data_IF_358849013794
#
_entry.id   IF_358849013794
#
_cell.length_a   1.000
_cell.length_b   1.000
_cell.length_c   1.000
_cell.angle_alpha   90.00
_cell.angle_beta   90.00
_cell.angle_gamma   90.00
#
_symmetry.space_group_name_H-M   'P 1'
#
loop_
_entity.id
_entity.type
_entity.pdbx_description
1 polymer ?
#
# COMPACT_ATOMS: atom_id res chain seq x y z
N UNK A 1 2.48 -4.34 31.22
CA UNK A 1 2.75 -4.43 29.19
C UNK A 1 2.44 -2.66 29.35
N UNK A 2 3.38 -2.09 29.03
CA UNK A 2 2.51 -0.53 28.52
C UNK A 2 2.30 -0.98 26.59
N UNK A 3 1.05 -0.69 27.06
CA UNK A 3 0.44 -0.61 25.15
C UNK A 3 0.62 0.80 25.35
N UNK A 4 0.48 1.20 23.62
CA UNK A 4 0.28 2.66 23.40
C UNK A 4 -1.46 2.66 23.05
N UNK A 5 -2.00 3.46 23.60
CA UNK A 5 -2.81 4.14 23.42
C UNK A 5 -3.49 4.86 22.24
N UNK A 6 -3.94 3.80 20.99
CA UNK A 6 -4.87 4.93 20.12
C UNK A 6 -5.96 5.50 20.35
N UNK A 7 -6.06 7.10 20.03
CA UNK A 7 -7.05 7.57 19.60
C UNK A 7 -7.36 7.43 18.06
N UNK A 8 -8.92 7.03 17.91
CA UNK A 8 -9.55 7.08 16.51
C UNK A 8 -10.29 8.17 17.07
N UNK A 9 -10.35 8.91 16.37
CA UNK A 9 -11.16 10.28 16.05
C UNK A 9 -11.56 10.50 14.66
N UNK A 10 -13.16 10.61 14.71
CA UNK A 10 -14.15 10.76 13.29
C UNK A 10 -14.47 12.37 12.98
N UNK A 11 -13.60 12.90 13.85
CA UNK A 11 -14.05 15.10 13.59
C UNK A 11 -12.84 15.00 13.05
N UNK A 12 -12.42 16.03 11.66
CA UNK A 12 -11.74 16.18 10.85
C UNK A 12 -11.10 17.24 11.09
N UNK A 13 -12.54 18.04 11.05
CA UNK A 13 -12.07 19.82 10.71
C UNK A 13 -11.40 20.45 12.31
N UNK A 14 -11.48 19.93 13.40
CA UNK A 14 -10.77 20.14 14.47
C UNK A 14 -9.41 19.72 14.53
N UNK A 15 -8.76 19.16 13.72
CA UNK A 15 -7.72 18.39 14.27
C UNK A 15 -6.32 19.26 14.07
N UNK A 16 -5.24 19.08 15.23
CA UNK A 16 -4.16 20.35 15.11
C UNK A 16 -3.40 20.17 13.95
N UNK A 17 -3.01 21.26 13.44
CA UNK A 17 -2.01 21.35 12.04
C UNK A 17 -0.39 21.27 13.09
N UNK A 18 -0.60 20.58 13.91
CA UNK A 18 0.74 20.58 14.38
C UNK A 18 1.31 19.29 14.12
N UNK A 19 2.90 19.31 13.23
CA UNK A 19 3.42 18.20 12.81
C UNK A 19 3.64 16.91 13.89
N UNK A 20 2.94 16.45 13.93
CA UNK A 20 2.90 14.63 14.88
C UNK A 20 4.09 14.05 14.51
N UNK A 21 4.94 13.36 15.67
CA UNK A 21 5.57 11.98 14.65
C UNK A 21 5.43 10.81 15.69
N UNK A 22 4.86 9.86 15.14
CA UNK A 22 4.34 8.59 15.72
C UNK A 22 4.94 7.38 15.34
N UNK A 23 5.93 6.75 15.88
CA UNK A 23 6.24 5.42 15.79
C UNK A 23 5.59 4.09 16.70
N UNK A 24 5.79 3.07 16.18
CA UNK A 24 4.87 1.93 15.69
C UNK A 24 6.37 1.08 15.96
N UNK A 25 6.57 -0.05 16.70
CA UNK A 25 7.27 -1.26 16.63
C UNK A 25 6.79 -2.09 17.46
N UNK A 26 7.06 -3.57 16.76
CA UNK A 26 6.77 -4.46 17.13
C UNK A 26 4.94 -4.55 17.46
N UNK A 27 4.36 -4.35 16.72
CA UNK A 27 3.14 -4.20 17.45
C UNK A 27 2.12 -5.28 16.07
N UNK A 28 0.53 -5.75 16.53
CA UNK A 28 -0.15 -6.34 16.33
C UNK A 28 -0.99 -5.68 16.59
N UNK A 29 -1.64 -5.15 15.21
CA UNK A 29 -3.55 -4.39 15.07
C UNK A 29 -4.49 -5.72 14.62
N UNK A 30 -5.08 -6.12 15.75
CA UNK A 30 -6.17 -7.33 15.82
C UNK A 30 -7.82 -6.45 16.28
N UNK A 31 -9.33 -6.81 16.13
CA UNK A 31 -9.95 -6.40 16.30
C UNK A 31 -10.57 -7.43 17.18
N UNK A 32 -11.05 -6.41 18.43
CA UNK A 32 -11.47 -7.29 19.72
C UNK A 32 -12.92 -7.72 19.63
N UNK A 33 -13.45 -7.31 18.60
CA UNK A 33 -14.42 -7.94 17.70
C UNK A 33 -14.86 -8.92 16.93
N UNK A 34 -13.69 -9.33 16.43
CA UNK A 34 -13.90 -10.25 15.34
C UNK A 34 -14.70 -11.15 15.23
N UNK A 35 -15.21 -11.84 16.70
CA UNK A 35 -15.91 -12.96 16.63
C UNK A 35 -17.66 -12.38 16.96
N UNK A 36 -17.97 -10.99 16.77
CA UNK A 36 -19.40 -10.56 16.49
C UNK A 36 -19.39 -10.15 15.42
N UNK A 37 -20.30 -11.03 14.28
CA UNK A 37 -20.49 -10.79 13.43
C UNK A 37 -21.91 -9.72 12.72
N UNK A 38 -22.02 -8.89 13.54
CA UNK A 38 -23.18 -7.92 13.40
C UNK A 38 -23.09 -6.43 13.07
N UNK A 39 -21.55 -6.47 12.25
CA UNK A 39 -21.64 -4.81 12.07
C UNK A 39 -20.57 -4.70 11.09
N UNK A 40 -20.78 -5.66 9.83
CA UNK A 40 -19.94 -5.51 8.51
C UNK A 40 -20.24 -4.90 7.57
N UNK A 41 -21.44 -3.57 8.00
CA UNK A 41 -21.70 -2.32 7.16
C UNK A 41 -21.17 -0.96 7.20
N UNK A 42 -19.80 -1.30 8.08
CA UNK A 42 -19.27 0.15 8.39
C UNK A 42 -17.95 -0.08 7.70
N UNK A 43 -17.09 1.04 7.48
CA UNK A 43 -15.64 0.93 7.05
C UNK A 43 -14.98 0.60 8.51
N UNK A 44 -14.43 0.04 8.82
CA UNK A 44 -13.31 -0.19 9.92
C UNK A 44 -11.71 0.04 9.44
N UNK A 45 -10.88 1.29 9.53
CA UNK A 45 -10.14 1.58 9.89
C UNK A 45 -8.76 0.63 10.53
N UNK A 46 -7.70 -0.11 10.81
CA UNK A 46 -6.82 -0.57 11.91
C UNK A 46 -6.40 0.78 12.39
N UNK A 47 -5.55 1.57 11.47
CA UNK A 47 -4.80 2.64 11.96
C UNK A 47 -4.98 3.66 10.91
N UNK A 48 -5.57 4.86 11.32
CA UNK A 48 -5.56 6.30 10.79
C UNK A 48 -4.77 7.39 11.23
N UNK A 49 -3.98 7.93 10.14
CA UNK A 49 -2.60 8.39 10.29
C UNK A 49 -3.13 10.12 9.85
N UNK A 50 -3.00 11.03 11.00
CA UNK A 50 -3.19 12.68 10.13
C UNK A 50 -1.53 13.52 10.61
N UNK A 51 -1.46 13.72 9.23
CA UNK A 51 -0.34 15.15 9.19
C UNK A 51 0.53 15.08 10.31
N UNK A 52 1.92 14.83 9.34
CA UNK A 52 3.26 14.86 10.06
C UNK A 52 4.18 13.41 9.62
N UNK A 53 4.45 12.46 10.60
CA UNK A 53 5.68 11.75 10.01
C UNK A 53 4.46 10.49 10.90
N UNK A 54 4.96 9.32 10.12
CA UNK A 54 4.35 8.09 10.94
C UNK A 54 5.23 6.79 10.60
N UNK A 55 6.03 6.44 11.45
CA UNK A 55 6.65 5.26 11.54
C UNK A 55 5.99 3.77 12.02
N UNK A 56 6.01 2.35 10.89
CA UNK A 56 5.48 1.45 11.21
C UNK A 56 6.51 0.31 11.23
N UNK A 57 7.27 -0.15 12.44
CA UNK A 57 8.40 -0.81 12.27
C UNK A 57 7.70 -2.69 12.70
N UNK A 58 8.02 -3.74 11.71
CA UNK A 58 7.88 -4.82 12.37
C UNK A 58 6.19 -4.90 13.16
N UNK A 59 5.37 -4.67 11.88
CA UNK A 59 3.93 -4.32 12.41
C UNK A 59 3.41 -5.12 11.76
N UNK A 60 1.88 -5.97 12.08
CA UNK A 60 0.99 -6.73 11.66
C UNK A 60 -0.20 -6.43 11.82
N UNK A 61 -0.54 -6.56 10.68
CA UNK A 61 -2.10 -6.01 10.63
C UNK A 61 -3.67 -6.98 10.45
N UNK A 62 -3.99 -7.73 11.60
CA UNK A 62 -4.82 -8.63 11.14
C UNK A 62 -6.44 -8.68 10.12
N UNK A 63 -6.80 -9.85 10.13
CA UNK A 63 -7.90 -9.58 9.36
C UNK A 63 -9.19 -9.25 10.07
N UNK A 64 -9.98 -8.56 9.12
CA UNK A 64 -11.22 -8.06 9.81
C UNK A 64 -11.52 -6.73 9.51
N UNK A 65 -10.30 -6.19 8.84
CA UNK A 65 -10.43 -4.80 8.29
C UNK A 65 -10.46 -4.16 7.30
N UNK A 66 -11.67 -2.99 6.68
CA UNK A 66 -11.74 -2.75 5.48
C UNK A 66 -10.17 -2.01 4.64
N UNK A 67 -9.85 -1.41 5.66
CA UNK A 67 -8.36 -0.67 5.80
C UNK A 67 -7.25 -0.68 6.86
N UNK A 68 -6.22 -1.47 6.30
CA UNK A 68 -4.93 -1.61 7.65
C UNK A 68 -4.91 -0.12 7.78
N UNK A 69 -4.03 0.73 6.95
CA UNK A 69 -3.00 1.79 7.05
C UNK A 69 -3.89 2.85 5.96
N UNK A 70 -4.64 3.61 6.57
CA UNK A 70 -5.46 4.80 6.20
C UNK A 70 -4.35 6.19 6.27
N UNK A 71 -3.54 6.78 5.40
CA UNK A 71 -3.07 8.01 5.16
C UNK A 71 -3.96 9.22 4.70
N UNK A 72 -4.38 9.83 5.84
CA UNK A 72 -4.93 11.03 5.48
C UNK A 72 -3.96 12.48 5.88
N UNK A 73 -3.39 12.48 4.65
CA UNK A 73 -2.50 13.70 4.89
C UNK A 73 -1.26 13.64 5.71
N UNK A 74 -0.76 12.33 5.78
CA UNK A 74 0.59 12.32 7.03
C UNK A 74 1.49 12.41 5.52
N UNK A 75 2.22 13.96 5.90
CA UNK A 75 3.57 13.94 5.33
C UNK A 75 4.65 13.01 5.09
N UNK A 76 5.10 12.03 5.29
CA UNK A 76 6.20 11.30 5.93
C UNK A 76 5.44 10.02 6.26
N UNK A 77 5.55 8.80 5.59
CA UNK A 77 5.09 7.31 6.02
C UNK A 77 6.21 6.63 5.86
N UNK A 78 6.22 5.78 6.45
CA UNK A 78 7.49 4.61 6.73
C UNK A 78 7.08 3.58 7.14
N UNK A 79 7.00 2.49 6.30
CA UNK A 79 6.55 1.07 6.77
C UNK A 79 7.37 0.18 6.47
N UNK A 80 8.29 -0.42 7.38
CA UNK A 80 9.18 -1.29 7.46
C UNK A 80 9.11 -2.39 8.26
N UNK A 81 9.18 -3.37 7.35
CA UNK A 81 8.56 -5.30 7.48
C UNK A 81 7.62 -4.95 8.10
N UNK A 82 5.89 -4.83 7.28
CA UNK A 82 4.76 -4.76 7.66
C UNK A 82 3.64 -5.80 6.63
N UNK A 83 2.84 -6.43 7.63
CA UNK A 83 2.04 -7.15 7.32
C UNK A 83 0.80 -6.76 7.06
N UNK A 84 0.19 -7.20 6.17
CA UNK A 84 -1.28 -6.74 6.43
C UNK A 84 -1.62 -8.03 5.62
N UNK A 85 -3.14 -8.05 6.40
CA UNK A 85 -4.11 -9.01 5.75
C UNK A 85 -5.56 -8.85 6.34
N UNK A 86 -5.27 -7.20 5.44
CA UNK A 86 -6.89 -6.51 5.41
C UNK A 86 -7.31 -6.69 4.22
N UNK A 87 -8.32 -6.31 4.05
CA UNK A 87 -9.17 -6.11 2.37
C UNK A 87 -8.38 -4.91 1.42
N UNK A 88 -8.03 -3.52 2.28
CA UNK A 88 -7.12 -3.25 1.49
C UNK A 88 -5.98 -2.72 2.57
N UNK A 89 -4.83 -3.65 1.84
CA UNK A 89 -3.38 -2.83 2.93
C UNK A 89 -3.38 -1.14 3.47
N UNK A 90 -2.87 -0.49 2.25
CA UNK A 90 -2.74 0.97 2.52
C UNK A 90 -3.87 1.72 1.73
N UNK A 91 -4.47 2.42 2.53
CA UNK A 91 -5.27 3.89 1.37
C UNK A 91 -4.81 5.17 1.45
N UNK A 92 -4.14 5.96 0.79
CA UNK A 92 -3.61 7.31 0.84
C UNK A 92 -4.41 8.55 0.33
N UNK A 93 -5.11 9.25 1.07
CA UNK A 93 -5.68 10.33 1.02
C UNK A 93 -4.75 11.60 1.16
N UNK A 94 -4.29 12.40 0.04
CA UNK A 94 -3.93 13.61 0.10
C UNK A 94 -4.83 15.08 0.49
N UNK A 95 -4.30 15.58 1.62
CA UNK A 95 -5.20 16.71 1.54
C UNK A 95 -4.70 18.08 1.08
N UNK A 96 -5.50 18.85 0.42
CA UNK A 96 -5.81 20.49 -0.18
C UNK A 96 -4.76 21.21 0.88
N UNK A 97 -3.95 21.09 1.95
CA UNK A 97 -3.48 21.97 2.53
C UNK A 97 -2.25 21.08 3.11
N UNK A 98 -2.21 19.91 3.12
CA UNK A 98 -1.12 18.78 3.39
C UNK A 98 -0.86 18.10 2.34
N UNK A 99 0.48 18.68 2.44
CA UNK A 99 1.59 17.92 1.10
C UNK A 99 1.87 16.57 1.75
N UNK A 100 1.98 15.41 1.22
CA UNK A 100 2.45 14.18 1.15
C UNK A 100 3.49 14.28 0.93
N UNK A 101 5.11 14.71 1.59
CA UNK A 101 6.49 14.31 0.60
C UNK A 101 6.90 12.91 0.80
N UNK A 102 6.73 11.98 1.40
CA UNK A 102 7.30 10.44 1.05
C UNK A 102 6.21 9.51 1.58
N UNK A 103 6.02 9.01 1.10
CA UNK A 103 5.55 7.56 1.65
C UNK A 103 6.61 6.27 0.58
N UNK A 104 7.04 5.53 2.33
CA UNK A 104 7.87 4.49 1.99
C UNK A 104 7.18 3.02 2.11
N UNK A 105 7.44 2.23 1.35
CA UNK A 105 6.88 0.71 1.88
C UNK A 105 8.14 -0.46 1.29
N UNK A 106 8.50 -0.67 2.73
CA UNK A 106 9.84 -1.29 2.72
C UNK A 106 9.69 -2.60 3.04
N UNK A 107 9.88 -3.55 2.51
CA UNK A 107 9.82 -5.35 3.08
C UNK A 107 8.57 -5.42 3.04
N UNK A 108 7.25 -4.54 2.78
CA UNK A 108 6.08 -5.20 2.97
C UNK A 108 5.08 -6.30 2.52
N UNK A 109 4.65 -6.68 3.64
CA UNK A 109 4.07 -8.21 2.74
C UNK A 109 2.30 -8.57 2.77
N UNK A 110 1.70 -9.17 1.96
CA UNK A 110 0.08 -9.15 1.70
C UNK A 110 -0.39 -10.40 2.53
N UNK A 111 -1.08 -11.03 3.01
CA UNK A 111 -2.60 -11.79 3.46
C UNK A 111 -3.04 -12.07 2.13
N UNK A 112 -3.99 -13.30 2.16
CA UNK A 112 -4.96 -13.69 1.77
C UNK A 112 -5.87 -13.04 1.53
N UNK A 113 -6.33 -11.87 2.61
CA UNK A 113 -7.48 -11.02 2.70
C UNK A 113 -7.16 -9.80 1.79
N UNK A 114 -6.40 -9.76 1.32
CA UNK A 114 -6.03 -8.63 0.79
C UNK A 114 -6.55 -8.73 -0.86
N UNK A 115 -7.41 -7.60 -1.48
CA UNK A 115 -7.96 -7.76 -2.79
C UNK A 115 -7.56 -6.44 -3.53
N UNK A 116 -7.07 -5.40 -1.79
CA UNK A 116 -6.47 -3.94 -2.56
C UNK A 116 -5.55 -3.64 -2.09
N UNK A 117 -3.91 -4.03 -2.47
CA UNK A 117 -2.68 -3.49 -1.68
C UNK A 117 -2.73 -2.05 -1.85
N UNK A 118 -2.65 -1.14 -2.63
CA UNK A 118 -2.76 0.05 -2.41
C UNK A 118 -3.61 0.93 -3.03
N UNK A 119 -4.35 1.42 -2.72
CA UNK A 119 -5.30 2.60 -2.96
C UNK A 119 -4.98 3.70 -2.86
N UNK A 120 -5.06 4.80 -4.12
CA UNK A 120 -4.95 6.11 -4.03
C UNK A 120 -6.22 6.82 -4.02
N UNK A 121 -6.42 7.40 -3.31
CA UNK A 121 -8.24 8.06 -3.07
C UNK A 121 -8.31 9.70 -2.91
N UNK A 122 -8.69 10.12 -4.00
CA UNK A 122 -8.81 11.86 -4.21
C UNK A 122 -7.80 12.79 -4.73
N UNK A 123 -6.80 12.15 -5.89
CA UNK A 123 -6.26 12.62 -6.22
C UNK A 123 -6.62 14.04 -7.17
N UNK A 124 -5.83 15.15 -6.72
CA UNK A 124 -5.73 16.58 -7.57
C UNK A 124 -5.10 16.64 -9.14
N UNK A 125 -5.91 16.94 -9.92
CA UNK A 125 -5.28 17.34 -11.01
C UNK A 125 -4.31 18.44 -10.60
N UNK A 126 -3.81 19.09 -10.17
CA UNK A 126 -2.84 20.38 -9.72
C UNK A 126 -1.99 20.18 -7.93
N UNK A 127 -0.83 19.45 -8.58
CA UNK A 127 0.13 19.22 -6.72
C UNK A 127 -0.60 18.97 -5.48
N UNK A 128 0.05 17.78 -4.85
CA UNK A 128 1.15 17.78 -4.52
C UNK A 128 1.61 16.01 -4.93
N UNK A 129 3.30 16.73 -5.46
CA UNK A 129 4.24 15.59 -6.02
C UNK A 129 4.70 14.83 -4.93
N UNK A 130 3.53 13.98 -4.42
CA UNK A 130 4.66 12.78 -3.37
C UNK A 130 5.54 11.62 -3.78
N UNK A 131 6.56 11.35 -3.50
CA UNK A 131 6.71 10.63 -3.75
C UNK A 131 6.57 9.22 -2.98
N UNK A 132 6.09 8.04 -4.27
CA UNK A 132 5.74 6.79 -2.99
C UNK A 132 6.80 5.78 -3.68
N UNK A 133 7.33 5.26 -2.61
CA UNK A 133 8.28 4.46 -3.10
C UNK A 133 8.24 3.07 -2.42
N UNK A 134 8.39 1.69 -3.75
CA UNK A 134 7.65 0.63 -3.20
C UNK A 134 9.25 -0.27 -3.09
N UNK A 135 9.87 -0.77 -2.00
CA UNK A 135 10.99 -1.74 -2.29
C UNK A 135 11.27 -2.53 -1.38
N UNK A 136 12.07 -4.02 -1.98
CA UNK A 136 12.64 -4.74 -1.06
C UNK A 136 11.20 -5.80 -1.15
N UNK A 137 9.80 -5.76 -1.91
CA UNK A 137 8.79 -6.52 -1.70
C UNK A 137 8.85 -7.16 -2.66
N UNK A 138 8.07 -8.09 -2.38
CA UNK A 138 7.59 -9.60 -3.09
C UNK A 138 6.12 -10.34 -3.08
N UNK A 139 5.74 -10.20 -4.25
CA UNK A 139 4.37 -10.21 -4.43
C UNK A 139 3.91 -11.63 -5.29
N UNK A 140 2.88 -11.92 -5.34
CA UNK A 140 2.35 -12.76 -6.08
C UNK A 140 1.24 -12.32 -7.27
N UNK A 141 1.23 -12.08 -8.57
CA UNK A 141 0.34 -11.36 -9.95
C UNK A 141 -0.81 -10.95 -8.96
N UNK A 142 -1.63 -11.67 -8.22
CA UNK A 142 -2.62 -11.18 -7.66
C UNK A 142 -2.99 -10.17 -6.81
N UNK A 143 -1.78 -9.84 -5.87
CA UNK A 143 -0.99 -8.75 -5.36
C UNK A 143 -0.40 -7.40 -5.87
N UNK A 144 -0.14 -7.75 -6.70
CA UNK A 144 0.89 -6.53 -7.73
C UNK A 144 -0.29 -4.96 -8.24
N UNK A 145 -1.31 -5.52 -8.12
CA UNK A 145 -2.80 -4.31 -8.01
C UNK A 145 -2.39 -3.47 -7.43
N UNK A 146 -3.19 -2.31 -7.95
CA UNK A 146 -3.25 -0.57 -7.04
C UNK A 146 -4.48 -0.42 -7.28
N UNK A 147 -5.58 0.79 -6.69
CA UNK A 147 -6.69 0.93 -7.15
C UNK A 147 -6.54 2.82 -7.03
N UNK A 148 -6.92 3.55 -7.89
CA UNK A 148 -7.05 4.69 -8.39
C UNK A 148 -7.62 5.64 -9.37
N UNK A 149 -8.49 6.85 -9.62
CA UNK A 149 -8.50 7.05 -10.54
C UNK A 149 -7.88 6.79 -11.57
N UNK A 150 -7.97 6.91 -13.08
CA UNK A 150 -6.84 6.94 -13.93
C UNK A 150 -5.95 7.65 -14.74
N UNK A 151 -6.04 8.47 -13.74
CA UNK A 151 -4.67 9.34 -13.41
C UNK A 151 -4.04 9.13 -11.99
N UNK A 152 -2.55 8.60 -11.81
CA UNK A 152 -2.48 8.68 -10.55
C UNK A 152 -1.73 9.95 -10.04
N UNK A 153 -2.26 11.10 -10.26
CA UNK A 153 -2.09 12.47 -10.41
C UNK A 153 -0.56 13.01 -11.02
N UNK A 154 -0.01 13.81 -10.23
CA UNK A 154 1.15 14.39 -9.82
C UNK A 154 2.15 13.51 -9.14
N UNK A 155 1.96 12.45 -8.90
CA UNK A 155 2.46 11.14 -7.53
C UNK A 155 3.81 10.69 -8.65
N UNK A 156 4.92 10.16 -8.16
CA UNK A 156 5.87 10.05 -8.29
C UNK A 156 6.14 8.66 -8.00
N UNK A 157 5.98 7.45 -8.59
CA UNK A 157 6.40 6.33 -8.11
C UNK A 157 7.51 5.98 -8.50
N UNK A 158 8.48 5.41 -7.57
CA UNK A 158 9.37 4.33 -7.53
C UNK A 158 9.04 3.21 -6.82
N UNK A 159 9.29 2.56 -7.68
CA UNK A 159 9.04 0.79 -7.33
C UNK A 159 10.36 0.17 -8.15
N UNK A 160 10.66 -0.99 -7.11
CA UNK A 160 11.26 -2.21 -7.58
C UNK A 160 10.81 -3.50 -7.19
N UNK A 161 9.47 -3.58 -7.12
CA UNK A 161 9.08 -5.13 -6.25
C UNK A 161 9.10 -6.12 -7.18
N UNK A 162 9.44 -7.38 -6.71
CA UNK A 162 9.36 -8.52 -7.31
C UNK A 162 8.16 -9.02 -7.34
N UNK A 163 7.91 -9.46 -8.83
CA UNK A 163 5.98 -9.85 -8.53
C UNK A 163 6.63 -11.57 -9.21
N UNK A 164 5.93 -12.39 -8.88
CA UNK A 164 6.31 -13.59 -9.42
C UNK A 164 4.79 -14.03 -9.68
N UNK A 165 4.77 -14.74 -11.38
CA UNK A 165 3.95 -14.94 -12.33
C UNK A 165 3.81 -16.06 -12.36
N UNK A 166 2.24 -17.00 -13.04
CA UNK A 166 2.53 -18.37 -13.18
C UNK A 166 2.72 -18.40 -14.86
N UNK A 167 2.85 -17.51 -15.45
CA UNK A 167 3.10 -17.75 -16.74
C UNK A 167 3.40 -15.96 -17.49
N UNK A 168 3.48 -15.87 -18.84
CA UNK A 168 4.39 -14.66 -19.62
C UNK A 168 2.94 -13.10 -18.86
N UNK A 169 3.66 -12.12 -18.40
CA UNK A 169 2.99 -11.10 -17.78
C UNK A 169 3.09 -10.52 -19.09
N UNK A 170 2.55 -10.86 -20.39
CA UNK A 170 2.51 -9.71 -21.78
C UNK A 170 0.75 -10.50 -21.97
N UNK A 171 1.06 -11.65 -21.24
CA UNK A 171 -0.38 -12.35 -21.99
C UNK A 171 -1.47 -12.45 -20.76
N UNK A 172 -1.16 -12.23 -19.61
CA UNK A 172 -2.19 -12.57 -18.18
C UNK A 172 -2.52 -11.85 -18.30
N UNK A 173 -2.38 -10.14 -18.53
CA UNK A 173 -2.85 -8.94 -18.45
C UNK A 173 -2.19 -8.72 -17.03
N UNK A 174 -0.58 -8.91 -16.02
CA UNK A 174 -0.48 -8.66 -15.30
C UNK A 174 -0.34 -6.81 -14.88
N UNK A 175 -0.76 -6.25 -13.78
CA UNK A 175 -1.20 -5.17 -13.25
C UNK A 175 0.76 -4.81 -12.70
N UNK A 176 1.02 -3.73 -12.77
CA UNK A 176 2.70 -3.43 -11.89
C UNK A 176 2.51 -1.40 -12.12
N UNK A 177 3.74 -1.31 -11.19
CA UNK A 177 4.45 0.29 -11.57
C UNK A 177 5.30 -0.09 -12.39
N UNK A 178 5.53 0.78 -13.50
CA UNK A 178 7.31 0.90 -14.26
C UNK A 178 8.04 0.57 -13.19
N UNK A 179 8.96 -0.11 -13.53
CA UNK A 179 10.30 -0.73 -12.74
C UNK A 179 9.72 -1.72 -11.43
N UNK A 180 8.81 -2.23 -11.86
CA UNK A 180 8.60 -3.81 -11.14
C UNK A 180 9.20 -4.83 -12.34
N UNK A 181 10.04 -5.65 -11.37
CA UNK A 181 10.30 -6.86 -12.16
C UNK A 181 8.90 -8.03 -12.04
N UNK A 182 8.76 -8.73 -13.07
CA UNK A 182 8.05 -10.16 -13.70
C UNK A 182 8.97 -11.18 -13.48
N UNK A 183 8.66 -12.52 -12.57
CA UNK A 183 9.17 -13.49 -12.75
C UNK A 183 8.38 -14.57 -12.47
N UNK A 184 8.83 -15.51 -13.47
CA UNK A 184 7.94 -16.71 -13.48
C UNK A 184 8.68 -17.89 -11.98
N UNK A 185 7.49 -18.61 -11.49
CA UNK A 185 7.78 -19.52 -10.45
C UNK A 185 8.08 -20.51 -10.60
N UNK A 186 8.07 -20.83 -12.16
CA UNK A 186 8.75 -22.36 -12.95
C UNK A 186 9.34 -22.10 -14.27
N UNK A 187 10.71 -21.10 -14.29
CA UNK A 187 11.37 -21.23 -15.59
C UNK A 187 11.92 -21.95 -16.09
N UNK A 188 11.43 -22.06 -17.66
CA UNK A 188 11.42 -22.98 -19.05
C UNK A 188 12.90 -22.75 -19.39
N UNK A 189 13.42 -23.46 -19.77
CA UNK A 189 14.92 -23.07 -20.31
C UNK A 189 14.89 -23.09 -21.57
N UNK A 190 15.07 -22.00 -22.12
CA UNK A 190 15.27 -21.40 -23.41
C UNK A 190 13.82 -20.29 -24.05
N UNK A 191 13.33 -19.80 -22.97
CA UNK A 191 12.30 -18.72 -22.79
C UNK A 191 12.49 -18.07 -21.65
N UNK A 192 11.97 -16.84 -22.22
CA UNK A 192 12.06 -15.79 -21.10
C UNK A 192 11.43 -16.21 -19.75
N UNK A 193 12.13 -15.39 -18.66
CA UNK A 193 11.74 -15.80 -17.68
C UNK A 193 11.71 -14.79 -16.72
N UNK A 194 12.17 -13.57 -16.66
CA UNK A 194 11.75 -12.32 -15.83
C UNK A 194 11.22 -11.05 -17.25
N UNK A 195 10.68 -10.53 -16.90
CA UNK A 195 10.60 -8.95 -17.25
C UNK A 195 10.78 -8.09 -16.47
N UNK A 196 10.83 -6.63 -17.16
CA UNK A 196 10.60 -5.47 -16.45
C UNK A 196 9.26 -4.50 -16.86
N UNK A 197 8.64 -3.89 -16.26
CA UNK A 197 7.79 -3.08 -16.52
C UNK A 197 7.73 -1.85 -16.83
N UNK A 198 7.55 -1.58 -18.01
CA UNK A 198 8.05 0.04 -18.49
C UNK A 198 6.80 0.83 -18.57
N UNK A 199 5.42 0.45 -18.29
CA UNK A 199 4.46 1.01 -17.96
C UNK A 199 3.95 0.92 -16.40
N UNK A 200 3.25 2.13 -15.88
CA UNK A 200 2.35 1.74 -14.64
C UNK A 200 0.94 1.88 -15.02
N UNK A 201 0.62 0.67 -14.82
CA UNK A 201 -1.19 0.60 -15.53
C UNK A 201 -1.76 -0.47 -13.75
N UNK A 202 -2.73 -0.06 -13.53
CA UNK A 202 -3.73 -0.86 -12.52
C UNK A 202 -4.25 -2.61 -12.52
N UNK A 203 -4.36 -2.38 -14.34
CA UNK A 203 -5.06 -3.90 -15.20
C UNK A 203 -3.91 -4.43 -15.42
N UNK A 204 -3.43 -3.45 -16.68
CA UNK A 204 -2.21 -4.77 -17.61
C UNK A 204 -1.10 -3.33 -18.03
N UNK A 205 0.12 -3.89 -17.16
CA UNK A 205 1.15 -3.04 -17.43
C UNK A 205 2.02 -3.56 -18.55
N UNK A 206 2.61 -2.94 -19.20
CA UNK A 206 3.17 -3.25 -20.45
C UNK A 206 4.75 -3.66 -20.12
N UNK A 207 5.26 -5.11 -20.53
CA UNK A 207 6.35 -5.93 -19.81
C UNK A 207 7.84 -5.84 -20.73
N UNK A 208 8.59 -5.78 -20.58
CA UNK A 208 9.52 -5.93 -21.48
C UNK A 208 10.69 -7.42 -20.66
N UNK A 209 11.07 -8.52 -21.80
CA UNK A 209 11.72 -9.14 -21.53
C UNK A 209 13.18 -8.78 -20.88
N UNK A 210 13.68 -8.92 -19.81
CA UNK A 210 15.22 -8.55 -19.11
C UNK A 210 15.88 -10.40 -19.90
N UNK A 211 17.42 -9.14 -20.79
CA UNK A 211 18.29 -9.81 -21.47
C UNK A 211 19.17 -10.28 -20.33
#
# INVERSE_FOLDING_TARGET
MNGVIVHVIDIFDDLPKDAYQTTFNDCIFERADAGDFLKKAKEVVALNGYYGKLTLNDCTFSSGFTTGYFNFGVAESYLNDVYFDTETAVSMQPLSWARIDKFVLDDVSYGESVTTPFRFLDYMNTKPYATVTFKNMVLDSSQAGYAGADQIGTTKIVSDRLIYVGEDPTEADVPAFKGDTARLYAPVSGSPSEWVAVTSDPIAAEWKVIE
#
